data_IF_761487534274
#
_entry.id   IF_761487534274
#
_cell.length_a   1.000
_cell.length_b   1.000
_cell.length_c   1.000
_cell.angle_alpha   90.00
_cell.angle_beta   90.00
_cell.angle_gamma   90.00
#
_symmetry.space_group_name_H-M   'P 1'
#
loop_
_entity.id
_entity.type
_entity.pdbx_description
1 polymer ?
#
# COMPACT_ATOMS: atom_id res chain seq x y z
N UNK A 1 46.71 24.70 -16.80
CA UNK A 1 46.48 23.59 -15.31
C UNK A 1 44.80 23.33 -15.75
N UNK A 2 44.23 22.39 -16.69
CA UNK A 2 43.35 22.21 -16.85
C UNK A 2 42.73 21.31 -15.71
N UNK A 3 41.29 21.48 -15.29
CA UNK A 3 40.76 20.77 -14.50
C UNK A 3 39.45 19.87 -15.41
N UNK A 4 39.69 18.69 -15.06
CA UNK A 4 39.12 18.41 -15.90
C UNK A 4 37.74 18.04 -15.12
N UNK A 5 36.48 17.87 -15.86
CA UNK A 5 34.97 17.83 -15.22
C UNK A 5 35.23 16.55 -14.87
N UNK A 6 35.25 16.01 -13.67
CA UNK A 6 34.14 14.99 -13.02
C UNK A 6 32.92 14.41 -13.47
N UNK A 7 33.26 13.53 -14.19
CA UNK A 7 31.97 12.56 -14.70
C UNK A 7 30.97 12.12 -13.65
N UNK A 8 29.88 12.88 -13.52
CA UNK A 8 28.88 12.38 -12.66
C UNK A 8 28.71 10.85 -13.02
N UNK A 9 28.09 10.39 -12.46
CA UNK A 9 27.86 8.49 -12.95
C UNK A 9 26.48 8.92 -13.41
N UNK A 10 26.58 8.64 -14.50
CA UNK A 10 24.79 8.62 -15.29
C UNK A 10 24.68 7.35 -15.57
N UNK A 11 24.33 6.73 -14.13
CA UNK A 11 23.34 5.27 -14.07
C UNK A 11 22.41 4.92 -12.89
N UNK A 12 21.62 5.21 -13.32
CA UNK A 12 19.88 4.82 -13.31
C UNK A 12 19.92 3.86 -13.72
N UNK A 13 20.64 3.05 -14.77
CA UNK A 13 20.51 1.71 -14.87
C UNK A 13 21.65 0.45 -14.18
N UNK A 14 22.67 1.00 -13.35
CA UNK A 14 22.97 0.27 -12.67
C UNK A 14 22.29 0.22 -11.26
N UNK A 15 21.73 0.98 -10.77
CA UNK A 15 20.77 0.96 -9.78
C UNK A 15 19.61 -0.04 -9.62
N UNK A 16 19.57 -0.64 -10.84
CA UNK A 16 18.79 -1.93 -10.66
C UNK A 16 19.42 -3.50 -9.96
N UNK A 17 20.29 -3.23 -8.78
CA UNK A 17 20.91 -4.09 -8.06
C UNK A 17 19.90 -5.11 -8.04
N UNK A 18 20.22 -6.10 -8.41
CA UNK A 18 19.43 -7.32 -8.10
C UNK A 18 18.85 -7.62 -6.70
N UNK A 19 17.55 -7.93 -6.56
CA UNK A 19 16.86 -7.99 -5.38
C UNK A 19 17.51 -8.54 -4.17
N UNK A 20 17.58 -8.27 -3.00
CA UNK A 20 18.72 -9.03 -1.88
C UNK A 20 17.71 -10.52 -1.90
N UNK A 21 18.73 -11.32 -1.67
CA UNK A 21 18.57 -12.85 -1.89
C UNK A 21 17.19 -13.21 -0.49
N UNK A 22 17.65 -12.36 0.32
CA UNK A 22 16.29 -12.51 1.68
C UNK A 22 15.24 -12.23 1.23
N UNK A 23 15.44 -10.56 0.74
CA UNK A 23 14.22 -10.25 0.59
C UNK A 23 12.93 -10.84 -0.94
N UNK A 24 13.70 -11.34 -1.39
CA UNK A 24 13.52 -12.17 -2.85
C UNK A 24 12.84 -13.67 -2.86
N UNK A 25 13.71 -14.08 -1.66
CA UNK A 25 12.99 -15.56 -0.92
C UNK A 25 12.10 -14.99 0.06
N UNK A 26 11.91 -13.94 0.99
CA UNK A 26 10.86 -13.42 1.68
C UNK A 26 9.42 -13.36 0.68
N UNK A 27 9.65 -12.87 -0.44
CA UNK A 27 8.59 -12.12 -1.12
C UNK A 27 7.82 -13.49 -2.19
N UNK A 28 8.74 -14.23 -2.07
CA UNK A 28 8.41 -15.56 -2.91
C UNK A 28 7.53 -16.41 -1.83
N UNK A 29 8.17 -17.10 -0.45
CA UNK A 29 7.68 -17.41 0.65
C UNK A 29 6.03 -17.00 0.59
N UNK A 30 6.21 -15.55 0.54
CA UNK A 30 4.66 -14.85 1.32
C UNK A 30 3.82 -14.45 0.41
N UNK A 31 4.14 -15.17 -1.25
CA UNK A 31 3.25 -14.80 -2.22
C UNK A 31 1.97 -15.00 -2.21
N UNK A 32 1.25 -16.09 -2.00
CA UNK A 32 -0.05 -16.38 -1.67
C UNK A 32 -0.89 -15.98 -0.61
N UNK A 33 -0.12 -15.47 0.43
CA UNK A 33 -0.95 -15.30 1.77
C UNK A 33 -0.85 -13.11 1.45
N UNK A 34 0.04 -12.81 0.70
CA UNK A 34 0.02 -11.30 0.23
C UNK A 34 -1.46 -10.99 -0.90
N UNK A 35 -1.05 -11.92 -2.41
CA UNK A 35 -2.49 -11.87 -2.99
C UNK A 35 -3.88 -12.32 -1.86
N UNK A 36 -4.20 -13.31 -0.95
CA UNK A 36 -5.68 -13.22 -0.48
C UNK A 36 -5.75 -12.45 0.56
N UNK A 37 -4.35 -11.36 1.16
CA UNK A 37 -4.72 -10.53 1.10
C UNK A 37 -5.38 -9.07 0.66
N UNK A 38 -4.76 -9.21 -0.68
CA UNK A 38 -5.14 -7.97 -0.91
C UNK A 38 -6.63 -8.22 -1.84
N UNK A 39 -7.04 -9.19 -1.44
CA UNK A 39 -8.26 -10.39 -2.77
C UNK A 39 -9.22 -9.34 -1.49
N UNK A 40 -8.47 -9.60 -0.04
CA UNK A 40 -9.90 -9.27 1.11
C UNK A 40 -9.67 -8.01 1.75
N UNK A 41 -9.06 -7.18 1.08
CA UNK A 41 -9.18 -5.88 0.93
C UNK A 41 -9.95 -5.03 -0.15
N UNK A 42 -9.88 -5.85 -1.78
CA UNK A 42 -10.70 -5.61 -2.20
C UNK A 42 -12.10 -5.96 -2.00
N UNK A 43 -12.28 -6.81 -1.44
CA UNK A 43 -13.83 -6.80 -0.71
C UNK A 43 -14.25 -6.48 -0.36
N UNK A 44 -13.80 -5.21 0.42
CA UNK A 44 -14.45 -4.39 0.97
C UNK A 44 -15.06 -2.98 0.29
N UNK A 45 -16.50 -2.67 -0.02
CA UNK A 45 -16.60 -1.46 -1.11
C UNK A 45 -17.08 -0.14 -0.40
N UNK A 46 -15.85 -0.15 0.35
CA UNK A 46 -15.50 1.35 0.04
C UNK A 46 -15.97 2.84 -0.73
N UNK A 47 -17.02 2.96 -1.04
CA UNK A 47 -17.60 3.47 -1.96
C UNK A 47 -18.22 4.74 -1.38
N UNK A 48 -16.96 5.86 -1.56
CA UNK A 48 -17.08 7.46 -0.96
C UNK A 48 -18.27 7.94 -0.97
N UNK A 49 -18.77 8.47 -1.86
CA UNK A 49 -19.68 8.69 -2.89
C UNK A 49 -21.04 8.45 -2.01
N UNK A 50 -21.45 7.02 -1.26
CA UNK A 50 -22.30 6.47 -1.39
C UNK A 50 -22.83 6.80 0.06
N UNK A 51 -23.63 7.52 1.08
CA UNK A 51 -24.27 7.61 2.34
C UNK A 51 -23.78 6.56 3.30
N UNK A 52 -24.75 5.15 2.39
CA UNK A 52 -25.32 4.15 3.09
C UNK A 52 -24.03 3.56 3.32
N UNK A 53 -23.01 3.95 2.36
CA UNK A 53 -21.28 2.82 2.67
C UNK A 53 -20.81 3.38 3.40
N UNK A 54 -21.09 4.17 4.10
CA UNK A 54 -20.08 4.86 5.52
C UNK A 54 -19.38 3.46 6.31
N UNK A 55 -20.75 2.51 6.67
CA UNK A 55 -19.41 1.64 7.18
C UNK A 55 -18.34 0.71 6.84
N UNK A 56 -19.19 0.35 5.54
CA UNK A 56 -17.60 0.14 4.44
C UNK A 56 -16.25 0.94 4.69
N UNK A 57 -16.79 2.59 4.61
CA UNK A 57 -15.31 3.22 4.62
C UNK A 57 -14.71 2.79 5.61
N UNK A 58 -15.52 2.96 7.11
CA UNK A 58 -15.25 2.23 8.71
C UNK A 58 -14.55 1.50 8.82
N UNK A 59 -14.80 0.21 8.03
CA UNK A 59 -14.23 -1.21 8.12
C UNK A 59 -13.05 -0.98 7.41
N UNK A 60 -12.25 -0.50 5.83
CA UNK A 60 -11.72 -0.02 5.44
C UNK A 60 -10.62 0.14 5.89
N UNK A 61 -10.90 1.74 6.36
CA UNK A 61 -9.93 1.83 7.79
C UNK A 61 -9.51 1.24 9.03
N UNK A 62 -10.76 0.65 9.18
CA UNK A 62 -10.31 -0.26 10.74
C UNK A 62 -9.36 -1.85 10.00
N UNK A 63 -9.62 -2.14 8.72
CA UNK A 63 -8.63 -3.22 8.17
C UNK A 63 -7.04 -2.76 8.07
N UNK A 64 -6.93 -1.31 7.40
CA UNK A 64 -5.54 -0.76 7.56
C UNK A 64 -5.16 -0.95 8.31
N UNK A 65 -5.50 -0.05 9.29
CA UNK A 65 -4.92 0.55 11.11
C UNK A 65 -4.59 -0.64 11.53
N UNK A 66 -5.30 -2.10 11.65
CA UNK A 66 -4.91 -2.88 12.00
C UNK A 66 -3.77 -3.86 11.27
N UNK A 67 -3.50 -3.90 10.09
CA UNK A 67 -2.54 -4.39 9.25
C UNK A 67 -1.30 -3.48 9.33
N UNK A 68 -1.40 -2.09 9.61
CA UNK A 68 -0.31 -1.41 9.95
C UNK A 68 0.32 -2.07 11.55
N UNK A 69 -0.44 -1.86 12.05
CA UNK A 69 0.09 -2.25 13.51
C UNK A 69 0.60 -3.70 13.36
N UNK A 70 -0.14 -4.40 12.75
CA UNK A 70 0.22 -5.82 12.77
C UNK A 70 1.87 -5.93 11.63
N UNK A 71 2.30 -5.19 10.85
CA UNK A 71 3.46 -5.21 9.94
C UNK A 71 4.85 -4.21 11.34
N UNK A 72 4.10 -3.64 12.18
CA UNK A 72 5.19 -2.70 13.08
C UNK A 72 5.54 -1.35 12.93
N UNK A 73 4.13 -0.76 12.32
CA UNK A 73 4.16 0.67 12.13
C UNK A 73 3.88 0.73 13.62
N UNK A 74 3.90 2.50 14.53
CA UNK A 74 3.14 3.09 15.35
C UNK A 74 2.08 3.88 15.32
N UNK A 75 1.55 4.61 16.33
CA UNK A 75 0.19 5.09 16.28
C UNK A 75 -0.40 4.92 15.63
N UNK A 76 -0.86 3.71 14.75
CA UNK A 76 -1.36 3.05 13.83
C UNK A 76 -2.88 3.56 14.50
N UNK A 77 -3.44 4.77 14.00
CA UNK A 77 -5.58 5.25 14.44
C UNK A 77 -6.25 4.94 13.52
N UNK A 78 -7.10 4.79 13.39
CA UNK A 78 -8.36 5.54 12.33
C UNK A 78 -8.32 7.11 12.93
N UNK A 79 -8.11 8.19 12.58
CA UNK A 79 -8.81 9.43 13.05
C UNK A 79 -10.09 9.96 12.47
N UNK A 80 -10.94 10.31 13.42
CA UNK A 80 -12.40 11.14 13.14
C UNK A 80 -11.97 12.45 12.62
N UNK A 81 -12.64 12.68 10.96
CA UNK A 81 -12.59 13.83 10.57
C UNK A 81 -14.33 14.13 9.95
N UNK A 82 -14.03 15.30 10.19
CA UNK A 82 -15.51 15.66 9.30
C UNK A 82 -16.22 15.24 8.18
N UNK A 83 -15.55 14.66 7.58
CA UNK A 83 -16.09 14.20 5.85
C UNK A 83 -15.97 12.43 6.44
N UNK A 84 -14.38 11.85 6.13
CA UNK A 84 -14.23 10.86 6.05
C UNK A 84 -13.26 10.36 6.75
N UNK A 85 -12.97 8.98 7.76
CA UNK A 85 -11.61 9.04 8.28
C UNK A 85 -10.67 9.04 7.59
N UNK A 86 -9.45 9.47 8.69
CA UNK A 86 -8.42 9.53 7.89
C UNK A 86 -7.51 8.01 8.84
N UNK A 87 -6.43 7.42 8.10
CA UNK A 87 -5.54 6.46 8.69
C UNK A 87 -4.38 6.81 8.78
N UNK A 88 -4.05 6.99 10.02
CA UNK A 88 -2.55 7.47 9.98
C UNK A 88 -1.67 6.42 10.79
N UNK A 89 -0.34 6.34 11.05
CA UNK A 89 0.78 5.64 11.22
C UNK A 89 2.06 6.41 10.91
N UNK A 90 3.12 5.54 12.03
CA UNK A 90 4.37 6.36 11.80
C UNK A 90 5.17 5.24 12.17
N UNK A 91 6.87 5.06 11.65
CA UNK A 91 7.79 4.69 11.92
C UNK A 91 9.09 5.46 11.80
N UNK A 92 9.94 5.84 12.88
CA UNK A 92 10.63 6.94 13.03
C UNK A 92 11.88 6.93 13.56
N UNK A 93 12.42 5.31 13.26
CA UNK A 93 13.41 5.38 13.69
C UNK A 93 14.73 5.06 12.82
N UNK A 94 14.72 5.51 11.87
CA UNK A 94 15.81 5.68 10.78
C UNK A 94 16.60 7.02 11.34
N UNK A 95 17.67 7.17 12.28
CA UNK A 95 18.28 8.23 12.83
C UNK A 95 19.07 8.95 11.63
N UNK A 96 19.14 9.97 11.33
CA UNK A 96 19.50 10.70 10.22
C UNK A 96 19.30 10.61 8.98
N UNK A 97 18.15 9.80 8.59
CA UNK A 97 17.25 9.47 7.40
C UNK A 97 16.48 10.25 7.02
N UNK A 98 16.09 10.77 6.28
CA UNK A 98 15.22 11.66 5.66
C UNK A 98 13.50 10.82 6.42
N UNK A 99 12.83 11.91 6.14
CA UNK A 99 11.51 11.40 6.42
C UNK A 99 10.62 11.22 5.24
N UNK A 100 9.88 10.11 4.74
CA UNK A 100 8.69 10.31 3.41
C UNK A 100 7.32 10.11 4.14
N UNK A 101 6.78 10.61 3.48
CA UNK A 101 5.41 11.02 3.31
C UNK A 101 4.66 9.73 2.70
N UNK A 102 3.80 8.72 2.48
CA UNK A 102 3.00 7.78 1.88
C UNK A 102 1.83 8.35 1.77
N UNK A 103 1.21 8.77 0.61
CA UNK A 103 -0.18 8.81 1.13
C UNK A 103 -0.65 8.34 -0.08
N UNK A 104 -2.22 7.81 0.48
CA UNK A 104 -2.66 6.90 -0.67
C UNK A 104 -4.43 7.35 -0.28
N UNK A 105 -5.27 6.56 -1.09
CA UNK A 105 -7.04 6.89 -0.82
C UNK A 105 -7.36 5.37 -0.56
N UNK A 106 -8.23 5.00 0.29
CA UNK A 106 -9.05 3.64 0.28
C UNK A 106 -10.00 3.41 -0.02
N UNK A 107 -10.94 4.89 -0.40
CA UNK A 107 -12.39 4.56 -1.16
C UNK A 107 -12.13 4.53 -2.38
N UNK A 108 -12.77 4.02 -2.97
CA UNK A 108 -13.62 3.56 -4.63
C UNK A 108 -14.64 4.38 -5.26
N UNK A 109 -14.42 4.49 -6.54
CA UNK A 109 -15.76 4.89 -7.37
C UNK A 109 -16.89 3.80 -7.40
N UNK A 110 -18.11 4.58 -7.48
CA UNK A 110 -19.31 3.63 -7.84
C UNK A 110 -18.92 2.44 -9.02
N UNK A 111 -19.55 2.16 -9.33
CA UNK A 111 -19.52 0.42 -9.91
C UNK A 111 -20.23 0.59 -11.13
N UNK A 112 -21.09 2.04 -11.39
CA UNK A 112 -22.07 1.99 -12.69
C UNK A 112 -21.22 2.33 -13.68
N UNK A 113 -21.67 1.96 -14.82
CA UNK A 113 -23.04 1.18 -15.21
C UNK A 113 -22.40 -0.67 -14.23
N UNK A 114 -23.42 -1.29 -13.75
CA UNK A 114 -22.98 -2.43 -13.29
C UNK A 114 -23.26 -3.74 -14.34
N UNK A 115 -23.67 -3.41 -15.35
CA UNK A 115 -24.47 -4.55 -16.24
C UNK A 115 -23.11 -4.33 -17.17
N UNK A 116 -21.95 -3.70 -16.95
CA UNK A 116 -20.56 -3.62 -17.87
C UNK A 116 -19.75 -4.66 -17.37
N UNK A 117 -19.94 -4.71 -16.22
CA UNK A 117 -19.43 -5.90 -15.40
C UNK A 117 -18.84 -7.52 -16.01
N UNK A 118 -18.04 -7.86 -15.72
CA UNK A 118 -18.64 -9.62 -16.36
C UNK A 118 -18.34 -9.81 -14.92
N UNK A 119 -18.02 -9.34 -14.09
CA UNK A 119 -18.05 -10.01 -12.40
C UNK A 119 -18.48 -9.52 -11.54
N UNK A 120 -18.98 -9.82 -10.25
CA UNK A 120 -18.95 -8.70 -9.06
C UNK A 120 -17.97 -7.45 -8.83
N UNK A 121 -18.28 -6.06 -8.91
CA UNK A 121 -16.78 -5.93 -8.72
C UNK A 121 -16.37 -5.76 -7.61
N UNK A 122 -16.78 -6.14 -6.44
CA UNK A 122 -16.41 -6.48 -4.98
C UNK A 122 -15.99 -8.03 -4.62
N UNK A 123 -16.03 -8.64 -5.66
CA UNK A 123 -15.67 -10.56 -6.46
C UNK A 123 -14.17 -10.42 -6.41
N UNK A 124 -13.28 -10.21 -6.28
CA UNK A 124 -11.87 -10.18 -6.93
C UNK A 124 -11.38 -11.33 -6.97
N UNK A 125 -10.87 -11.31 -8.55
CA UNK A 125 -10.62 -12.73 -9.04
C UNK A 125 -8.96 -12.46 -9.94
N UNK A 126 -8.53 -13.43 -9.71
CA UNK A 126 -6.71 -13.51 -11.12
C UNK A 126 -7.32 -14.19 -12.13
N UNK A 127 -6.87 -13.23 -13.48
CA UNK A 127 -7.11 -13.73 -14.27
C UNK A 127 -5.62 -13.54 -15.33
N UNK A 128 -5.27 -14.37 -15.97
CA UNK A 128 -4.03 -13.81 -16.50
C UNK A 128 -3.01 -12.93 -16.22
N UNK A 129 -2.91 -13.43 -14.76
CA UNK A 129 -1.51 -12.87 -14.08
C UNK A 129 -2.05 -11.01 -13.46
N UNK A 130 -3.15 -11.13 -13.53
CA UNK A 130 -4.26 -9.99 -12.98
C UNK A 130 -5.26 -10.11 -12.10
N UNK A 131 -5.18 -8.99 -11.19
CA UNK A 131 -6.39 -8.91 -10.38
C UNK A 131 -6.85 -7.95 -11.12
N UNK A 132 -8.43 -8.33 -10.66
CA UNK A 132 -9.82 -7.91 -11.75
C UNK A 132 -10.73 -7.64 -10.42
N UNK A 133 -10.97 -5.96 -10.34
CA UNK A 133 -12.15 -5.62 -9.49
C UNK A 133 -12.30 -4.37 -9.18
N UNK A 134 -13.40 -3.45 -8.37
CA UNK A 134 -12.99 -2.03 -8.38
C UNK A 134 -11.88 -1.74 -7.03
N UNK A 135 -11.21 -1.46 -7.55
CA UNK A 135 -10.01 -0.70 -6.28
C UNK A 135 -8.97 -1.39 -6.85
N UNK A 136 -8.58 -2.57 -7.76
CA UNK A 136 -7.53 -3.27 -7.87
C UNK A 136 -6.41 -1.90 -8.79
N UNK A 137 -6.79 -1.12 -9.27
CA UNK A 137 -5.34 0.09 -10.12
C UNK A 137 -5.62 1.40 -9.01
N UNK A 138 -6.72 1.48 -8.52
CA UNK A 138 -7.27 2.87 -8.19
C UNK A 138 -7.60 2.37 -6.86
N UNK A 139 -7.24 3.21 -5.40
CA UNK A 139 -5.56 2.87 -5.01
C UNK A 139 -5.57 1.60 -4.11
N UNK A 140 -6.45 1.22 -3.76
CA UNK A 140 -5.83 -0.43 -3.50
C UNK A 140 -4.65 -0.73 -3.44
N UNK A 141 -4.88 -1.27 -4.32
CA UNK A 141 -3.53 -1.77 -5.14
C UNK A 141 -2.23 -1.39 -4.54
N UNK A 142 -2.06 0.06 -4.97
CA UNK A 142 -1.11 0.64 -4.73
C UNK A 142 -0.82 0.99 -3.29
N UNK A 143 -1.86 1.22 -2.29
CA UNK A 143 -1.81 1.17 -0.91
C UNK A 143 -1.36 -0.09 -0.60
N UNK A 144 -1.97 -0.98 -0.83
CA UNK A 144 -1.26 -2.36 -0.41
C UNK A 144 -0.03 -3.06 -0.80
N UNK A 145 0.60 -2.17 -2.01
CA UNK A 145 2.00 -2.44 -2.55
C UNK A 145 2.89 -1.61 -1.38
N UNK A 146 2.65 -0.72 -0.78
CA UNK A 146 3.42 -0.02 0.16
C UNK A 146 3.27 -1.27 1.49
N UNK A 147 1.91 -0.62 1.83
CA UNK A 147 2.44 -2.36 2.91
C UNK A 147 2.77 -3.37 2.81
N UNK A 148 2.93 -4.23 1.94
CA UNK A 148 3.52 -5.20 1.76
C UNK A 148 5.06 -4.69 1.45
N UNK A 149 5.52 -3.59 0.42
CA UNK A 149 6.99 -3.46 0.88
C UNK A 149 7.30 -3.26 2.23
N UNK A 150 6.94 -2.24 3.04
CA UNK A 150 7.41 -2.39 4.38
C UNK A 150 7.69 -3.44 5.53
N UNK A 151 6.57 -4.65 5.07
CA UNK A 151 6.35 -5.68 5.76
C UNK A 151 7.76 -6.38 5.42
N UNK A 152 7.89 -6.39 4.36
CA UNK A 152 9.18 -7.40 3.59
C UNK A 152 10.53 -7.09 4.30
N UNK A 153 10.67 -5.51 4.20
CA UNK A 153 11.68 -4.73 5.30
C UNK A 153 11.61 -4.94 6.10
N UNK A 154 10.90 -4.94 7.18
CA UNK A 154 10.96 -5.68 8.63
C UNK A 154 11.02 -6.97 9.10
N UNK A 155 10.51 -7.69 8.27
CA UNK A 155 10.75 -9.25 7.57
C UNK A 155 12.13 -9.42 7.63
N UNK A 156 13.14 -8.81 6.91
CA UNK A 156 14.17 -9.24 6.44
C UNK A 156 15.12 -8.37 7.54
N UNK A 157 15.35 -7.54 7.73
CA UNK A 157 16.19 -5.99 8.16
C UNK A 157 15.35 -5.75 9.30
N UNK A 158 14.31 -6.04 10.11
CA UNK A 158 13.55 -5.49 11.07
C UNK A 158 14.05 -4.10 10.98
N UNK A 159 14.16 -3.65 10.10
CA UNK A 159 13.95 -2.12 10.13
C UNK A 159 13.63 -1.55 8.66
N UNK A 160 13.17 -0.19 8.57
CA UNK A 160 12.90 0.94 7.29
C UNK A 160 14.02 1.71 7.46
N UNK A 161 14.21 1.86 5.98
CA UNK A 161 15.58 2.72 5.69
C UNK A 161 15.26 3.92 5.87
N UNK A 162 14.33 4.51 5.93
CA UNK A 162 13.83 5.68 6.01
C UNK A 162 13.23 6.09 7.26
N UNK A 163 12.43 7.24 7.92
CA UNK A 163 11.61 7.50 8.41
C UNK A 163 10.29 7.43 8.00
N UNK A 164 9.45 6.54 8.08
CA UNK A 164 8.23 6.67 7.18
C UNK A 164 6.61 7.36 8.06
N UNK A 165 6.00 8.36 7.53
CA UNK A 165 4.33 8.95 7.77
C UNK A 165 3.66 7.94 6.79
N UNK A 166 2.83 7.65 7.51
CA UNK A 166 1.67 6.72 6.55
C UNK A 166 0.26 8.25 6.56
N UNK A 167 -0.48 8.17 5.60
CA UNK A 167 -1.51 9.31 5.80
C UNK A 167 -2.51 8.57 4.08
N UNK A 168 -3.35 7.89 5.10
CA UNK A 168 -4.38 7.63 4.20
C UNK A 168 -5.70 7.97 4.07
N UNK A 169 -6.38 8.22 3.43
CA UNK A 169 -7.69 8.94 3.32
C UNK A 169 -9.06 8.23 2.30
N UNK A 170 -10.25 8.39 3.22
CA UNK A 170 -11.31 7.51 2.82
C UNK A 170 -12.60 8.35 1.84
#
# INVERSE_FOLDING_TARGET
AGVSPERRPTHVEDAMTALDPALAEHLDATKDARLESYLEFLRIPSISALPERAGDIRRAAEWIAAELARIGFEHAEVSETPWLPIVYADWLHAEGAPTVIVYCHYDVQPVDPIELWTTAPFDPFVRDGRVIGRGAADDKGQLHMHLRAAEALFATRGRLPVNLRIVFEG
#
